data_IF_168921112304
#
_entry.id   IF_168921112304
#
_cell.length_a   1.000
_cell.length_b   1.000
_cell.length_c   1.000
_cell.angle_alpha   90.00
_cell.angle_beta   90.00
_cell.angle_gamma   90.00
#
_symmetry.space_group_name_H-M   'P 1'
#
loop_
_entity.id
_entity.type
_entity.pdbx_description
1 polymer ?
#
# COMPACT_ATOMS: atom_id res chain seq x y z
N UNK A 1 -25.85 3.88 -80.13
CA UNK A 1 -24.98 4.68 -80.93
C UNK A 1 -23.81 5.52 -79.97
N UNK A 2 -22.82 5.29 -80.06
CA UNK A 2 -21.67 5.98 -79.39
C UNK A 2 -21.54 6.80 -79.37
N UNK A 3 -20.43 7.65 -78.47
CA UNK A 3 -19.39 8.79 -78.15
C UNK A 3 -19.01 8.68 -76.60
N UNK A 4 -18.07 8.08 -76.46
CA UNK A 4 -17.22 7.92 -75.15
C UNK A 4 -16.24 9.19 -75.31
N UNK A 5 -16.24 10.11 -74.43
CA UNK A 5 -15.38 10.67 -74.04
C UNK A 5 -13.61 10.03 -73.35
N UNK A 6 -12.64 10.22 -74.22
CA UNK A 6 -11.31 10.02 -73.59
C UNK A 6 -11.23 10.24 -71.96
N UNK A 7 -10.79 9.72 -70.95
CA UNK A 7 -10.49 10.05 -69.89
C UNK A 7 -8.84 9.78 -69.67
N UNK A 8 -7.88 10.58 -69.46
CA UNK A 8 -6.32 11.10 -68.88
C UNK A 8 -5.79 10.59 -67.99
N UNK A 9 -5.27 9.60 -67.60
CA UNK A 9 -4.71 9.08 -66.34
C UNK A 9 -3.58 10.30 -65.86
N UNK A 10 -4.24 10.85 -64.49
CA UNK A 10 -2.50 11.22 -64.14
C UNK A 10 -2.25 10.56 -63.21
N UNK A 11 -1.02 10.48 -63.14
CA UNK A 11 -0.06 9.48 -62.54
C UNK A 11 0.83 10.50 -61.47
N UNK A 12 0.06 10.50 -60.10
CA UNK A 12 0.68 11.11 -59.05
C UNK A 12 1.02 10.32 -57.54
N UNK A 13 2.67 10.18 -57.91
CA UNK A 13 3.46 9.47 -57.43
C UNK A 13 3.77 10.45 -55.94
N UNK A 14 3.14 9.80 -54.69
CA UNK A 14 3.71 10.65 -53.26
C UNK A 14 4.67 9.22 -53.09
N UNK A 15 5.71 9.95 -52.34
CA UNK A 15 7.31 9.31 -52.45
C UNK A 15 7.04 9.04 -50.43
N UNK A 16 6.85 7.99 -50.03
CA UNK A 16 6.95 7.51 -48.19
C UNK A 16 8.18 7.41 -47.94
N UNK A 17 8.32 9.12 -46.79
CA UNK A 17 9.32 9.31 -46.02
C UNK A 17 9.35 7.76 -44.78
N UNK A 18 10.11 7.22 -44.61
CA UNK A 18 10.33 6.29 -43.58
C UNK A 18 11.23 7.18 -42.35
N UNK A 19 10.19 7.49 -41.33
CA UNK A 19 10.87 8.29 -40.13
C UNK A 19 11.39 6.68 -39.35
N UNK A 20 12.72 7.07 -38.88
CA UNK A 20 13.13 5.50 -38.18
C UNK A 20 13.22 5.87 -36.89
N UNK A 21 12.20 5.39 -36.09
CA UNK A 21 12.10 5.81 -34.59
C UNK A 21 12.80 5.18 -33.49
N UNK A 22 13.99 5.76 -33.13
CA UNK A 22 15.26 5.11 -31.99
C UNK A 22 14.36 4.62 -30.76
N UNK A 23 14.17 3.60 -30.36
CA UNK A 23 13.99 3.28 -29.59
C UNK A 23 14.92 3.19 -28.22
N UNK A 24 14.73 4.35 -26.97
CA UNK A 24 15.90 4.29 -25.98
C UNK A 24 14.96 3.40 -25.11
N UNK A 25 15.31 2.21 -25.31
CA UNK A 25 15.09 1.43 -23.85
C UNK A 25 15.51 2.20 -22.36
N UNK A 26 14.87 3.29 -21.27
CA UNK A 26 15.08 3.20 -20.32
C UNK A 26 15.27 2.10 -19.51
N UNK A 27 16.65 2.10 -18.90
CA UNK A 27 17.03 0.87 -17.27
C UNK A 27 15.91 1.49 -16.24
N UNK A 28 14.95 0.51 -16.28
CA UNK A 28 13.62 0.71 -15.23
C UNK A 28 14.28 0.23 -14.39
N UNK A 29 15.11 1.26 -13.23
CA UNK A 29 15.01 0.96 -11.95
C UNK A 29 13.97 0.04 -11.18
N UNK A 30 14.09 -0.97 -10.55
CA UNK A 30 13.26 -2.07 -10.10
C UNK A 30 12.16 -1.15 -8.87
N UNK A 31 11.08 -0.91 -8.93
CA UNK A 31 10.30 -0.30 -8.23
C UNK A 31 10.18 -1.51 -6.82
N UNK A 32 10.51 -0.97 -5.88
CA UNK A 32 10.65 -1.47 -4.36
C UNK A 32 9.47 -1.75 -4.44
N UNK A 33 8.67 -3.14 -4.33
CA UNK A 33 7.25 -3.43 -4.26
C UNK A 33 6.98 -3.81 -2.38
N UNK A 34 5.76 -3.61 -2.14
CA UNK A 34 5.39 -4.70 -0.65
C UNK A 34 4.76 -5.50 -1.08
N UNK A 35 6.07 -7.21 -0.57
CA UNK A 35 5.59 -8.55 -0.93
C UNK A 35 4.18 -8.58 -0.38
N UNK A 36 3.52 -8.59 0.59
CA UNK A 36 2.75 -8.92 1.05
C UNK A 36 1.88 -8.42 2.27
N UNK A 37 0.35 -8.11 1.85
CA UNK A 37 0.03 -7.61 3.39
C UNK A 37 -1.09 -8.43 3.29
N UNK A 38 -1.27 -8.90 4.94
CA UNK A 38 -1.86 -9.49 5.90
C UNK A 38 -3.20 -8.38 6.39
N UNK A 39 -4.69 -8.85 6.03
CA UNK A 39 -5.46 -7.81 7.17
C UNK A 39 -6.08 -8.68 7.87
N UNK A 40 -6.81 -8.61 8.90
CA UNK A 40 -8.24 -9.10 9.49
C UNK A 40 -9.20 -7.94 8.93
N UNK A 41 -10.16 -8.18 8.77
CA UNK A 41 -11.64 -7.23 8.92
C UNK A 41 -12.32 -7.21 9.76
N UNK A 42 -13.37 -6.45 9.79
CA UNK A 42 -14.21 -6.86 10.89
C UNK A 42 -15.50 -7.45 10.25
N UNK A 43 -16.29 -8.55 10.78
CA UNK A 43 -17.24 -9.23 9.66
C UNK A 43 -18.17 -8.78 8.66
N UNK A 44 -18.59 -7.75 9.34
CA UNK A 44 -19.22 -7.34 8.51
C UNK A 44 -19.24 -6.49 6.77
N UNK A 45 -17.64 -6.75 6.70
CA UNK A 45 -16.92 -6.59 5.53
C UNK A 45 -17.00 -7.89 4.69
N UNK A 46 -17.26 -8.33 4.96
CA UNK A 46 -17.14 -10.01 4.17
C UNK A 46 -17.44 -10.17 2.95
N UNK A 47 -18.96 -9.34 2.55
CA UNK A 47 -19.34 -9.48 1.54
C UNK A 47 -19.09 -8.43 0.55
N UNK A 48 -17.56 -7.63 0.99
CA UNK A 48 -17.38 -6.46 0.30
C UNK A 48 -15.64 -6.46 0.04
N UNK A 49 -15.26 -8.19 0.11
CA UNK A 49 -14.10 -8.49 0.17
C UNK A 49 -13.36 -7.80 -1.24
N UNK A 50 -14.51 -8.29 -2.47
CA UNK A 50 -13.23 -7.77 -3.77
C UNK A 50 -13.34 -6.55 -3.87
N UNK A 51 -14.50 -5.32 -3.38
CA UNK A 51 -14.31 -3.68 -3.43
C UNK A 51 -13.26 -3.75 -2.65
N UNK A 52 -12.55 -4.52 -1.18
CA UNK A 52 -11.83 -4.06 -1.06
C UNK A 52 -10.51 -4.18 -1.37
N UNK A 53 -10.32 -5.18 -1.74
CA UNK A 53 -8.63 -5.71 -2.42
C UNK A 53 -8.73 -5.20 -3.52
N UNK A 54 -9.44 -4.35 -4.05
CA UNK A 54 -9.25 -3.47 -5.27
C UNK A 54 -8.83 -2.23 -4.95
N UNK A 55 -9.30 -1.73 -3.77
CA UNK A 55 -8.77 -0.49 -3.75
C UNK A 55 -7.44 -0.44 -2.60
N UNK A 56 -7.01 -1.91 -1.94
CA UNK A 56 -5.91 -2.17 -1.91
C UNK A 56 -4.51 -1.86 -3.14
N UNK A 57 -5.11 -2.95 -4.00
CA UNK A 57 -4.53 -2.99 -5.32
C UNK A 57 -4.25 -1.37 -5.58
N UNK A 58 -4.65 -0.87 -6.15
CA UNK A 58 -5.14 0.74 -6.30
C UNK A 58 -4.07 1.41 -5.30
N UNK A 59 -3.85 1.10 -4.19
CA UNK A 59 -3.02 2.03 -3.52
C UNK A 59 -1.34 1.45 -3.98
N UNK A 60 -1.20 0.20 -4.66
CA UNK A 60 -0.17 -0.15 -4.95
C UNK A 60 0.19 -1.42 -4.04
N UNK A 61 -0.64 -1.60 -2.97
CA UNK A 61 -0.50 -3.23 -2.16
C UNK A 61 -1.61 -4.33 -3.29
N UNK A 62 -1.19 -5.26 -3.87
CA UNK A 62 -1.21 -6.08 -4.48
C UNK A 62 -1.91 -7.09 -3.95
N UNK A 63 -0.46 -7.50 -3.21
CA UNK A 63 -0.52 -9.21 -2.99
C UNK A 63 -1.24 -9.00 -1.21
N UNK A 64 -2.43 -8.87 -1.15
CA UNK A 64 -3.31 -8.42 0.14
C UNK A 64 -4.08 -10.15 0.29
N UNK A 65 -4.04 -10.69 1.88
CA UNK A 65 -4.75 -11.73 2.06
C UNK A 65 -5.79 -11.30 3.42
N UNK A 66 -6.92 -11.31 3.22
CA UNK A 66 -8.13 -10.92 3.60
C UNK A 66 -8.66 -12.17 4.67
N UNK A 67 -8.58 -11.49 5.83
CA UNK A 67 -9.05 -12.63 7.36
C UNK A 67 -10.42 -11.91 7.70
N UNK A 68 -10.86 -12.41 8.66
CA UNK A 68 -11.86 -11.61 9.24
C UNK A 68 -12.41 -11.99 10.66
N UNK A 69 -12.25 -11.34 11.33
CA UNK A 69 -12.53 -11.32 12.87
C UNK A 69 -13.94 -12.37 13.20
N UNK A 70 -13.56 -13.18 14.31
CA UNK A 70 -14.80 -14.58 14.07
C UNK A 70 -15.79 -13.64 15.45
N UNK A 71 -15.09 -12.73 16.21
CA UNK A 71 -16.23 -12.04 17.41
C UNK A 71 -14.95 -11.21 17.79
N UNK A 72 -16.14 -10.27 17.60
CA UNK A 72 -15.58 -8.58 18.43
C UNK A 72 -15.33 -8.01 16.97
N UNK A 73 -14.65 -6.41 17.75
CA UNK A 73 -13.95 -5.60 16.38
C UNK A 73 -11.96 -6.56 16.43
N UNK A 74 -11.67 -6.58 15.23
CA UNK A 74 -10.52 -6.49 14.93
C UNK A 74 -9.80 -5.33 15.91
N UNK A 75 -8.10 -6.36 16.56
CA UNK A 75 -7.25 -5.15 17.16
C UNK A 75 -7.04 -3.78 16.27
N UNK A 76 -6.48 -2.77 16.72
CA UNK A 76 -6.19 -1.70 15.84
C UNK A 76 -4.81 -1.60 15.96
N UNK A 77 -4.58 -2.29 15.65
CA UNK A 77 -2.64 -2.53 15.42
C UNK A 77 -2.24 -2.53 13.76
N UNK A 78 -1.13 -2.05 13.86
CA UNK A 78 -0.29 -2.22 12.08
C UNK A 78 0.91 -2.62 12.39
N UNK A 79 1.68 -3.20 11.85
CA UNK A 79 2.87 -4.04 11.84
C UNK A 79 3.45 -3.46 10.36
N UNK A 80 4.66 -3.96 10.45
CA UNK A 80 5.45 -3.64 9.10
C UNK A 80 7.06 -3.68 9.06
N UNK A 81 7.11 -4.08 7.98
CA UNK A 81 8.57 -4.93 7.51
C UNK A 81 9.35 -3.58 6.91
N UNK A 82 10.98 -3.44 7.78
CA UNK A 82 12.27 -2.47 7.41
C UNK A 82 12.02 -2.13 6.43
N UNK A 83 12.00 -2.34 4.91
CA UNK A 83 12.33 -2.52 3.86
C UNK A 83 10.66 -2.23 2.82
N UNK A 84 9.48 -1.64 3.54
CA UNK A 84 8.05 -0.85 3.21
C UNK A 84 8.63 0.30 2.59
N UNK A 85 8.05 0.63 1.54
CA UNK A 85 8.05 1.92 1.12
C UNK A 85 7.29 2.69 1.76
N UNK A 86 7.89 3.84 2.35
CA UNK A 86 7.18 5.31 3.46
C UNK A 86 5.56 5.79 2.66
N UNK A 87 5.62 5.67 1.19
CA UNK A 87 4.21 5.81 0.64
C UNK A 87 3.77 4.74 0.95
N UNK A 88 3.76 3.59 0.59
CA UNK A 88 3.01 1.86 1.13
C UNK A 88 2.44 1.94 2.29
N UNK A 89 3.72 2.31 3.02
CA UNK A 89 3.46 2.41 4.53
C UNK A 89 2.27 3.47 4.98
N UNK A 90 2.15 4.73 4.19
CA UNK A 90 1.10 5.50 4.60
C UNK A 90 -0.13 4.93 3.61
N UNK A 91 -0.20 4.74 2.85
CA UNK A 91 -1.51 4.05 2.19
C UNK A 91 -1.67 2.51 3.53
N UNK A 92 -1.38 1.53 3.71
CA UNK A 92 -2.06 0.98 4.82
C UNK A 92 -2.72 1.28 6.29
N UNK A 93 -1.68 3.23 6.63
CA UNK A 93 -2.34 3.14 7.71
C UNK A 93 -3.61 4.15 6.93
N UNK A 94 -3.97 3.91 6.21
CA UNK A 94 -5.02 5.40 5.73
C UNK A 94 -6.31 3.87 5.44
N UNK A 95 -5.82 2.87 4.99
CA UNK A 95 -6.75 1.66 4.59
C UNK A 95 -7.31 1.32 6.04
N UNK A 96 -5.74 1.12 6.89
CA UNK A 96 -6.71 0.54 8.62
C UNK A 96 -7.46 1.01 9.17
N UNK A 97 -6.81 2.78 9.01
CA UNK A 97 -8.20 4.07 9.50
C UNK A 97 -9.18 3.84 8.83
N UNK A 98 -9.65 3.31 7.67
CA UNK A 98 -11.02 3.36 6.54
C UNK A 98 -11.51 2.03 7.55
N UNK A 99 -10.95 0.86 7.76
CA UNK A 99 -11.39 -0.45 7.52
C UNK A 99 -11.35 -1.32 8.88
N UNK A 100 -10.74 -0.19 9.91
CA UNK A 100 -10.20 -1.40 10.90
C UNK A 100 -10.47 -0.44 12.24
N UNK A 101 -11.53 0.38 11.97
CA UNK A 101 -11.67 1.74 13.61
C UNK A 101 -10.30 2.40 13.91
N UNK A 102 -9.13 2.49 13.14
CA UNK A 102 -7.98 3.24 13.04
C UNK A 102 -6.80 2.67 13.49
N UNK A 103 -5.84 3.22 14.19
CA UNK A 103 -4.91 2.77 14.56
C UNK A 103 -4.25 3.43 15.32
N UNK A 104 -4.60 2.51 16.78
CA UNK A 104 -3.93 2.77 18.11
C UNK A 104 -2.38 2.38 18.64
N UNK A 105 -2.22 1.14 17.99
CA UNK A 105 -0.89 0.09 18.51
C UNK A 105 -0.06 0.14 16.72
N UNK A 106 1.41 0.42 17.52
CA UNK A 106 2.74 0.17 16.34
C UNK A 106 2.92 -1.66 16.34
N UNK A 107 3.38 -2.20 15.91
CA UNK A 107 3.96 -3.31 16.19
C UNK A 107 5.71 -3.54 15.52
N UNK A 108 6.57 -3.84 16.36
CA UNK A 108 7.88 -3.22 16.21
C UNK A 108 8.61 -3.76 14.29
N UNK A 109 8.71 -3.48 13.94
CA UNK A 109 9.43 -3.79 12.52
C UNK A 109 10.39 -5.00 12.44
N UNK A 110 11.24 -5.35 13.79
CA UNK A 110 11.52 -6.40 13.87
C UNK A 110 11.29 -7.95 13.67
N UNK A 111 9.73 -7.59 13.75
CA UNK A 111 8.68 -8.99 14.03
C UNK A 111 8.60 -9.21 12.47
N UNK A 112 8.90 -8.89 12.04
CA UNK A 112 7.93 -8.69 10.13
C UNK A 112 8.78 -9.29 9.02
N UNK A 113 8.94 -9.69 8.31
CA UNK A 113 9.60 -9.84 6.79
C UNK A 113 9.87 -8.44 6.13
N UNK A 114 11.07 -8.48 5.38
CA UNK A 114 11.24 -6.61 5.33
C UNK A 114 10.37 -6.43 4.42
N UNK A 115 9.00 -6.51 3.76
CA UNK A 115 8.42 -5.70 2.55
C UNK A 115 7.41 -6.30 3.26
N UNK A 116 6.62 -7.17 4.02
CA UNK A 116 5.76 -7.68 4.86
C UNK A 116 4.66 -6.02 5.51
N UNK A 117 3.27 -5.99 5.21
CA UNK A 117 2.58 -5.05 6.24
C UNK A 117 1.46 -6.30 7.28
N UNK A 118 1.20 -6.01 8.17
CA UNK A 118 0.19 -6.97 9.22
C UNK A 118 -0.80 -5.61 9.58
N UNK A 119 -1.95 -5.86 9.84
CA UNK A 119 -3.36 -4.81 9.68
C UNK A 119 -3.85 -5.56 10.63
N UNK A 120 -4.15 -5.48 12.07
CA UNK A 120 -5.24 -5.91 12.62
C UNK A 120 -5.07 -7.26 13.15
N UNK A 121 -3.83 -7.85 13.47
CA UNK A 121 -3.63 -9.26 13.68
C UNK A 121 -3.35 -9.90 15.08
N UNK A 122 -4.39 -10.45 15.51
CA UNK A 122 -4.07 -11.05 17.06
C UNK A 122 -3.27 -11.84 17.70
N UNK A 123 -2.23 -11.94 16.58
CA UNK A 123 -0.99 -13.19 17.09
C UNK A 123 -0.29 -12.40 17.93
N UNK A 124 0.19 -11.29 18.59
CA UNK A 124 1.06 -10.38 19.16
C UNK A 124 0.18 -10.46 20.59
N UNK A 125 1.30 -10.47 21.75
CA UNK A 125 0.62 -10.09 23.05
C UNK A 125 1.61 -8.60 23.36
N UNK A 126 1.30 -8.21 24.79
CA UNK A 126 1.12 -6.64 25.03
C UNK A 126 2.39 -5.97 25.28
N UNK A 127 3.59 -7.30 24.76
CA UNK A 127 5.19 -7.39 25.53
C UNK A 127 5.78 -6.43 23.71
N UNK A 128 4.86 -6.57 23.04
CA UNK A 128 5.01 -6.39 21.68
C UNK A 128 4.25 -4.85 21.23
N UNK A 129 3.24 -4.61 21.85
CA UNK A 129 2.39 -3.66 21.55
C UNK A 129 2.46 -2.28 21.76
N UNK A 130 2.62 -1.58 20.99
CA UNK A 130 3.39 -0.26 21.34
C UNK A 130 2.40 1.09 20.93
N UNK A 131 1.45 1.39 22.54
CA UNK A 131 0.26 2.61 21.93
C UNK A 131 0.69 3.75 21.59
N UNK A 132 0.33 4.38 20.57
CA UNK A 132 0.48 5.84 19.85
C UNK A 132 -1.14 6.41 20.20
N UNK A 133 -0.52 7.93 19.96
CA UNK A 133 -1.90 8.72 19.81
C UNK A 133 -2.30 8.76 18.38
N UNK A 134 -3.29 9.91 18.34
CA UNK A 134 -3.77 9.97 16.75
C UNK A 134 -2.28 11.10 16.20
N UNK A 135 -2.34 12.06 17.42
CA UNK A 135 -0.77 12.91 17.24
C UNK A 135 0.40 12.51 16.92
N UNK A 136 0.99 11.35 17.03
CA UNK A 136 1.77 9.68 16.51
C UNK A 136 1.31 9.68 15.53
N UNK A 137 0.54 9.37 15.23
CA UNK A 137 -0.01 8.54 13.74
C UNK A 137 0.25 9.77 13.07
N UNK A 138 -0.50 10.87 13.07
CA UNK A 138 0.17 11.85 12.05
C UNK A 138 1.28 12.34 11.64
N UNK A 139 2.07 12.06 12.37
CA UNK A 139 3.75 12.19 11.87
C UNK A 139 4.13 11.08 10.77
N UNK A 140 3.59 10.11 10.87
CA UNK A 140 3.91 8.92 10.48
C UNK A 140 3.20 8.84 9.02
N UNK A 141 1.81 9.60 8.82
CA UNK A 141 1.51 10.07 7.39
C UNK A 141 1.83 11.13 6.76
N UNK A 142 2.84 12.23 7.57
CA UNK A 142 3.34 13.58 6.77
C UNK A 142 3.80 12.50 5.58
N UNK A 143 3.51 13.07 3.95
CA UNK A 143 4.21 12.85 2.73
C UNK A 143 5.48 13.78 3.00
N UNK A 144 6.17 14.47 3.64
CA UNK A 144 7.35 15.11 3.88
C UNK A 144 8.48 13.89 4.32
N UNK A 145 8.33 12.91 4.47
CA UNK A 145 8.73 11.58 5.13
C UNK A 145 9.51 10.83 4.20
N UNK A 146 10.76 10.99 3.94
CA UNK A 146 11.65 9.74 3.26
C UNK A 146 11.29 8.39 3.81
N UNK A 147 11.31 7.00 2.97
CA UNK A 147 11.54 6.00 3.31
C UNK A 147 12.46 5.31 4.51
N UNK A 148 13.57 6.54 4.84
CA UNK A 148 14.31 5.78 5.47
C UNK A 148 14.32 7.33 6.98
N UNK A 149 13.50 8.09 6.72
CA UNK A 149 13.07 8.73 7.50
C UNK A 149 11.77 8.28 8.54
N UNK A 150 11.15 7.86 7.57
CA UNK A 150 9.80 6.91 8.35
C UNK A 150 10.03 5.58 8.68
N UNK A 151 11.05 5.19 8.36
CA UNK A 151 11.46 3.86 9.53
C UNK A 151 11.91 4.35 10.61
N UNK A 152 13.01 5.21 10.54
CA UNK A 152 13.49 5.56 11.85
C UNK A 152 12.40 6.49 12.97
N UNK A 153 11.83 7.06 12.57
CA UNK A 153 10.78 7.73 13.31
C UNK A 153 10.10 6.18 13.94
N UNK A 154 9.74 5.31 12.98
CA UNK A 154 8.99 3.92 13.24
C UNK A 154 8.97 3.24 14.20
N UNK A 155 11.06 2.84 14.25
CA UNK A 155 11.53 2.13 15.37
C UNK A 155 12.02 3.22 16.43
N UNK A 156 11.47 4.45 16.29
CA UNK A 156 11.52 5.45 17.94
C UNK A 156 10.30 5.32 18.30
N UNK A 157 9.44 5.19 17.99
CA UNK A 157 8.24 4.99 18.35
C UNK A 157 8.23 3.73 18.72
N UNK A 158 8.84 2.43 18.40
CA UNK A 158 8.51 1.21 18.76
C UNK A 158 10.04 0.55 19.58
N UNK A 159 10.48 1.38 20.35
CA UNK A 159 11.52 1.45 21.16
C UNK A 159 11.55 1.17 22.19
N UNK A 160 10.50 2.26 23.14
CA UNK A 160 10.25 2.47 24.02
C UNK A 160 10.38 1.15 25.10
N UNK A 161 10.93 1.16 26.58
CA UNK A 161 10.51 -0.34 27.03
C UNK A 161 9.18 -0.33 27.50
N UNK A 162 8.61 -1.47 26.73
CA UNK A 162 6.96 -1.59 27.57
C UNK A 162 6.89 -1.34 28.89
N UNK A 163 6.10 -0.49 29.99
CA UNK A 163 6.25 -1.32 31.35
C UNK A 163 4.50 -1.37 31.04
N UNK A 164 4.40 -2.92 31.13
CA UNK A 164 3.80 -4.16 31.63
C UNK A 164 2.61 -3.79 32.54
N UNK A 165 2.93 -2.42 33.38
CA UNK A 165 1.74 -1.88 34.26
C UNK A 165 1.27 -0.57 34.40
N UNK A 166 1.76 0.23 33.02
CA UNK A 166 0.83 1.35 32.29
C UNK A 166 -0.80 0.74 32.20
N UNK A 167 -1.28 1.42 32.55
CA UNK A 167 -2.82 1.80 32.60
C UNK A 167 -3.24 1.79 30.90
N UNK A 168 -3.17 0.46 30.73
CA UNK A 168 -4.23 0.10 29.15
C UNK A 168 -5.38 1.22 28.69
N UNK A 169 -5.08 2.33 27.98
CA UNK A 169 -5.96 3.10 27.54
C UNK A 169 -7.09 2.92 26.72
N UNK A 170 -7.93 2.09 26.85
CA UNK A 170 -9.48 1.49 25.98
C UNK A 170 -9.49 3.26 25.41
N UNK A 171 -9.27 2.68 24.37
CA UNK A 171 -10.37 3.48 22.92
C UNK A 171 -11.29 2.57 22.89
#
# INVERSE_FOLDING_TARGET
MAVLPVLIVFMLTFAVGESAVTNVFADAVPVVSVSRVEVVLAYQYRTREAEIKKEFAQAGLTNVHVQYARMGQPPQNIGMGRDVPADKAREAIRLAMKYNLGVGILLPERLFPPRFITIASSNYDDTVEYHITQDTLSKLQDPALSTEAFHRLYRDLTSAVIDPKAPKTRY
#
